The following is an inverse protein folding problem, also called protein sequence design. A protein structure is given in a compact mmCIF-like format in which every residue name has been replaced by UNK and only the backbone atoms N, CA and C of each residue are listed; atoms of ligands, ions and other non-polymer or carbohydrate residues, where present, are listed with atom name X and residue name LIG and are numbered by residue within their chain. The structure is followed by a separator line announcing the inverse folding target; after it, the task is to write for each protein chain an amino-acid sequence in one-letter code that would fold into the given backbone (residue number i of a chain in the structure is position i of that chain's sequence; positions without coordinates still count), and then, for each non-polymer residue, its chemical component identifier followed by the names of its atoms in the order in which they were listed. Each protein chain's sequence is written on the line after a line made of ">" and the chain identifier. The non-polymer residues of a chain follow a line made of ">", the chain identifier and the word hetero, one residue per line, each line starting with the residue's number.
data_IF_188966115119
#
_entry.id   IF_188966115119
#
_cell.length_a   1.000
_cell.length_b   1.000
_cell.length_c   1.000
_cell.angle_alpha   90.00
_cell.angle_beta   90.00
_cell.angle_gamma   90.00
#
_symmetry.space_group_name_H-M   'P 1'
#
loop_
_entity.id
_entity.type
_entity.pdbx_description
1 polymer ?
#
# COMPACT_ATOMS: atom_id res chain seq x y z
N UNK A 1 40.97 -67.54 16.77
CA UNK A 1 42.12 -67.44 16.13
C UNK A 1 42.26 -66.39 15.53
N UNK A 2 43.71 -65.38 16.01
CA UNK A 2 44.49 -65.27 15.19
C UNK A 2 43.72 -63.85 15.01
N UNK A 3 44.49 -62.72 15.18
CA UNK A 3 45.42 -62.38 15.86
C UNK A 3 45.82 -61.08 14.35
N UNK A 4 46.26 -59.74 15.75
CA UNK A 4 47.16 -58.83 15.44
C UNK A 4 47.65 -58.03 14.18
N UNK A 5 48.01 -57.01 14.01
CA UNK A 5 48.79 -56.24 14.71
C UNK A 5 49.13 -54.67 14.10
N UNK A 6 48.65 -53.69 15.04
CA UNK A 6 49.25 -52.12 14.70
C UNK A 6 49.57 -51.73 13.91
N UNK A 7 50.71 -50.39 13.76
CA UNK A 7 51.17 -49.64 13.47
C UNK A 7 50.23 -48.39 13.27
N UNK A 8 50.72 -47.20 14.10
CA UNK A 8 50.62 -46.14 14.45
C UNK A 8 51.62 -45.02 13.67
N UNK A 9 51.15 -44.38 12.97
CA UNK A 9 52.25 -43.19 12.51
C UNK A 9 51.47 -41.78 12.37
N UNK A 10 52.27 -41.33 13.40
CA UNK A 10 52.49 -40.03 13.98
C UNK A 10 53.17 -39.18 12.73
N UNK A 11 52.23 -38.11 12.06
CA UNK A 11 52.61 -37.24 11.56
C UNK A 11 51.97 -35.96 11.91
N UNK A 12 52.66 -35.18 12.66
CA UNK A 12 52.09 -33.75 12.76
C UNK A 12 52.96 -32.93 11.95
N UNK A 13 51.65 -32.48 11.05
CA UNK A 13 52.12 -30.66 10.42
C UNK A 13 50.86 -29.72 10.79
N UNK A 14 51.59 -28.77 11.45
CA UNK A 14 51.34 -27.51 11.45
C UNK A 14 50.23 -26.84 10.87
N UNK A 15 50.16 -25.63 12.04
CA UNK A 15 49.18 -24.25 11.47
C UNK A 15 48.99 -23.64 10.12
N UNK A 16 47.85 -23.36 10.15
CA UNK A 16 47.62 -22.29 9.12
C UNK A 16 46.07 -21.74 9.59
N UNK A 17 46.28 -20.82 10.44
CA UNK A 17 45.01 -19.77 11.08
C UNK A 17 45.25 -18.98 9.68
N UNK A 18 43.72 -19.59 9.05
CA UNK A 18 42.95 -18.47 8.28
C UNK A 18 41.84 -17.78 9.14
N UNK A 19 42.11 -16.91 9.59
CA UNK A 19 40.68 -16.02 9.70
C UNK A 19 40.04 -15.55 8.37
N UNK A 20 39.14 -17.01 8.41
CA UNK A 20 37.85 -16.27 7.07
C UNK A 20 36.92 -15.72 8.41
N UNK A 21 36.94 -14.57 8.17
CA UNK A 21 35.66 -13.77 8.80
C UNK A 21 34.57 -14.69 7.61
N UNK A 22 33.85 -15.97 8.05
CA UNK A 22 32.14 -16.25 7.62
C UNK A 22 31.18 -15.50 8.12
N UNK A 23 31.19 -13.96 7.81
CA UNK A 23 29.85 -13.21 7.67
C UNK A 23 29.29 -13.87 6.84
N UNK A 24 28.30 -14.65 7.08
CA UNK A 24 27.20 -15.17 6.73
C UNK A 24 26.30 -14.01 6.06
N UNK A 25 25.44 -14.06 5.02
CA UNK A 25 24.64 -13.44 4.90
C UNK A 25 23.80 -12.88 5.33
N UNK A 26 23.43 -11.73 6.33
CA UNK A 26 22.62 -11.41 6.78
C UNK A 26 21.43 -10.95 5.94
N UNK A 27 20.13 -11.91 5.96
CA UNK A 27 18.79 -11.59 4.99
C UNK A 27 18.59 -10.72 5.19
N UNK A 28 18.54 -9.62 5.22
CA UNK A 28 17.93 -8.17 5.23
C UNK A 28 16.67 -8.78 4.80
N UNK A 29 15.82 -9.78 4.58
CA UNK A 29 14.96 -10.05 4.14
C UNK A 29 13.55 -10.14 5.35
N UNK A 30 14.28 -10.41 6.70
CA UNK A 30 13.29 -10.34 7.72
C UNK A 30 13.02 -9.10 8.87
N UNK A 31 13.03 -7.90 7.81
CA UNK A 31 12.95 -6.94 8.56
C UNK A 31 11.34 -6.19 8.35
N UNK A 32 10.36 -6.79 9.79
CA UNK A 32 9.11 -6.35 9.97
C UNK A 32 8.73 -5.14 8.96
N UNK A 33 9.66 -4.22 9.44
CA UNK A 33 9.30 -2.75 9.34
C UNK A 33 9.77 -2.10 8.18
N UNK A 34 10.12 -2.80 7.44
CA UNK A 34 10.82 -2.49 5.56
C UNK A 34 9.75 -2.80 4.98
N UNK A 35 9.09 -4.20 5.41
CA UNK A 35 7.29 -4.60 4.34
C UNK A 35 6.08 -3.50 4.98
N UNK A 36 6.31 -3.12 6.10
CA UNK A 36 5.18 -2.08 6.25
C UNK A 36 5.30 -0.68 5.54
N UNK A 37 6.94 -0.14 5.13
CA UNK A 37 6.91 1.11 4.48
C UNK A 37 6.25 1.00 3.43
N UNK A 38 6.51 -0.27 2.74
CA UNK A 38 5.88 -0.44 1.42
C UNK A 38 4.38 -0.32 1.03
N UNK A 39 3.81 -0.71 1.81
CA UNK A 39 2.30 -0.76 2.35
C UNK A 39 1.64 0.33 2.46
N UNK A 40 1.96 1.61 3.09
CA UNK A 40 1.28 2.86 3.89
C UNK A 40 1.40 3.59 2.53
N UNK A 41 1.93 3.34 1.46
CA UNK A 41 2.08 4.53 0.45
C UNK A 41 0.48 4.56 -0.54
N UNK A 42 0.01 3.75 -0.27
CA UNK A 42 -1.13 3.56 -1.55
C UNK A 42 -2.48 3.94 -0.92
N UNK A 43 -3.46 4.27 -0.29
CA UNK A 43 -4.72 4.14 0.05
C UNK A 43 -5.43 5.38 -0.65
N UNK A 44 -4.66 5.91 -1.97
CA UNK A 44 -5.23 6.98 -3.06
C UNK A 44 -5.83 6.57 -4.03
N UNK A 45 -6.89 6.67 -4.67
CA UNK A 45 -6.89 6.20 -6.35
C UNK A 45 -7.14 7.60 -6.59
N UNK A 46 -6.89 7.85 -8.00
CA UNK A 46 -6.45 8.94 -8.74
C UNK A 46 -7.69 8.66 -9.85
N UNK A 47 -8.08 9.73 -10.44
CA UNK A 47 -9.06 9.38 -11.39
C UNK A 47 -9.03 10.48 -12.44
N UNK A 48 -9.18 10.14 -13.88
CA UNK A 48 -9.45 10.62 -14.85
C UNK A 48 -10.10 12.11 -14.81
N UNK A 49 -9.89 12.85 -15.46
CA UNK A 49 -10.85 13.83 -15.75
C UNK A 49 -12.33 13.69 -16.09
N UNK A 50 -13.23 14.11 -15.23
CA UNK A 50 -14.74 13.72 -15.82
C UNK A 50 -15.09 11.92 -15.53
N UNK A 51 -14.43 11.67 -15.04
CA UNK A 51 -14.12 9.66 -15.10
C UNK A 51 -14.26 9.32 -13.59
N UNK A 52 -15.11 8.32 -13.39
CA UNK A 52 -15.54 7.28 -12.26
C UNK A 52 -15.14 6.14 -12.05
N UNK A 53 -14.60 5.64 -13.55
CA UNK A 53 -14.41 4.00 -13.76
C UNK A 53 -12.79 4.27 -12.71
N UNK A 54 -12.75 2.71 -11.96
CA UNK A 54 -11.40 2.92 -11.50
C UNK A 54 -10.44 2.30 -12.70
N UNK A 55 -9.54 3.01 -12.46
CA UNK A 55 -8.29 2.79 -13.27
C UNK A 55 -7.35 1.18 -13.00
N UNK A 56 -7.20 0.56 -14.17
CA UNK A 56 -6.56 -0.57 -14.10
C UNK A 56 -5.16 -0.73 -13.09
N UNK A 57 -4.15 0.50 -13.30
CA UNK A 57 -3.17 0.22 -12.25
C UNK A 57 -3.63 0.26 -10.96
N UNK A 58 -4.65 0.30 -10.62
CA UNK A 58 -4.49 0.91 -9.13
C UNK A 58 -4.93 -1.01 -8.23
N UNK A 59 -5.48 -1.81 -9.07
CA UNK A 59 -5.88 -3.15 -9.01
C UNK A 59 -5.18 -3.98 -7.80
N UNK A 60 -3.67 -3.36 -7.33
CA UNK A 60 -2.86 -4.01 -6.90
C UNK A 60 -3.17 -3.71 -5.27
N UNK A 61 -3.71 -2.17 -5.68
CA UNK A 61 -3.88 -1.65 -4.21
C UNK A 61 -5.25 -1.77 -3.76
N UNK A 62 -6.34 -1.96 -4.20
CA UNK A 62 -7.53 -2.63 -3.87
C UNK A 62 -7.34 -3.91 -3.30
N UNK A 63 -6.68 -4.62 -3.90
CA UNK A 63 -6.39 -6.32 -3.60
C UNK A 63 -5.91 -6.15 -2.15
N UNK A 64 -4.91 -5.24 -2.39
CA UNK A 64 -4.16 -5.48 -0.66
C UNK A 64 -4.91 -4.89 0.06
N UNK A 65 -5.66 -4.03 0.18
CA UNK A 65 -6.73 -3.06 1.50
C UNK A 65 -7.76 -4.60 1.22
N UNK A 66 -8.40 -5.32 0.30
CA UNK A 66 -9.48 -6.28 0.44
C UNK A 66 -8.82 -7.38 1.34
N UNK A 67 -7.59 -7.88 1.63
CA UNK A 67 -7.02 -8.74 1.86
C UNK A 67 -6.98 -8.88 3.32
N UNK A 68 -6.44 -7.28 3.74
CA UNK A 68 -6.41 -6.98 4.93
C UNK A 68 -8.05 -6.87 5.66
N UNK A 69 -8.93 -6.13 5.16
CA UNK A 69 -9.86 -6.01 5.79
C UNK A 69 -10.65 -7.47 5.47
N UNK A 70 -10.98 -8.38 4.81
CA UNK A 70 -11.10 -9.75 4.99
C UNK A 70 -10.26 -10.72 6.38
N UNK A 71 -9.20 -10.10 6.22
CA UNK A 71 -7.97 -10.80 7.34
C UNK A 71 -8.98 -9.94 8.81
N UNK A 72 -9.19 -8.68 8.92
CA UNK A 72 -9.56 -8.47 9.86
C UNK A 72 -11.07 -7.54 10.23
N UNK A 73 -11.90 -8.33 10.72
CA UNK A 73 -13.49 -8.27 10.70
C UNK A 73 -13.89 -6.88 11.25
N UNK A 74 -12.91 -6.39 12.28
CA UNK A 74 -12.95 -4.97 13.13
C UNK A 74 -12.53 -3.84 12.21
N UNK A 75 -11.88 -3.88 11.41
CA UNK A 75 -11.56 -3.11 10.54
C UNK A 75 -12.22 -2.61 9.83
N UNK A 76 -12.39 -1.24 9.71
CA UNK A 76 -13.26 -0.35 8.73
C UNK A 76 -12.89 0.87 8.00
N UNK A 77 -13.22 0.83 6.77
CA UNK A 77 -12.96 1.97 5.94
C UNK A 77 -13.87 3.14 5.72
N UNK A 78 -14.06 4.44 5.56
CA UNK A 78 -14.17 5.28 5.09
C UNK A 78 -13.75 5.55 3.50
N UNK A 79 -14.53 5.54 2.40
CA UNK A 79 -14.26 6.15 0.81
C UNK A 79 -14.48 7.32 0.65
N UNK A 80 -13.23 8.08 0.91
CA UNK A 80 -14.27 9.38 0.60
C UNK A 80 -13.59 10.32 -1.17
N UNK A 81 -14.74 10.41 -1.42
CA UNK A 81 -14.76 10.60 -2.82
C UNK A 81 -14.29 12.15 -3.03
N UNK A 82 -12.95 12.97 -3.66
CA UNK A 82 -12.77 14.03 -3.75
C UNK A 82 -12.97 14.57 -5.41
N UNK A 83 -12.97 15.95 -5.88
CA UNK A 83 -13.05 16.36 -6.99
C UNK A 83 -12.05 17.45 -7.41
N UNK A 84 -11.79 18.22 -8.26
CA UNK A 84 -10.73 19.13 -8.30
C UNK A 84 -12.03 20.51 -8.63
N UNK A 85 -11.64 21.29 -8.61
CA UNK A 85 -12.91 22.75 -8.09
C UNK A 85 -13.08 23.13 -10.18
N UNK A 86 -12.99 21.97 -10.91
CA UNK A 86 -13.92 22.72 -12.36
C UNK A 86 -15.37 22.13 -12.43
N UNK A 87 -16.02 23.11 -12.46
CA UNK A 87 -17.37 22.53 -12.89
C UNK A 87 -17.96 22.77 -12.28
N UNK A 88 -19.17 22.97 -11.78
CA UNK A 88 -20.15 23.25 -10.88
C UNK A 88 -20.08 22.27 -9.32
N UNK A 89 -20.41 23.10 -8.48
CA UNK A 89 -20.51 22.01 -7.26
C UNK A 89 -21.00 20.75 -6.77
N UNK A 90 -22.39 21.10 -7.44
CA UNK A 90 -22.83 19.80 -7.69
C UNK A 90 -22.58 18.58 -8.31
N UNK A 91 -22.67 19.11 -9.32
CA UNK A 91 -21.64 18.44 -10.39
C UNK A 91 -20.62 17.52 -9.80
N UNK A 92 -19.46 18.08 -9.21
CA UNK A 92 -18.50 17.69 -8.59
C UNK A 92 -18.81 16.95 -7.17
N UNK A 93 -19.86 17.08 -6.60
CA UNK A 93 -20.20 16.14 -5.31
C UNK A 93 -20.88 15.03 -6.19
N UNK A 94 -21.70 14.89 -6.90
CA UNK A 94 -22.00 14.00 -7.30
C UNK A 94 -21.08 12.79 -8.16
N UNK A 95 -19.97 13.72 -9.21
CA UNK A 95 -18.97 12.74 -9.42
C UNK A 95 -17.87 12.41 -8.09
N UNK A 96 -17.67 13.06 -7.62
CA UNK A 96 -16.83 12.04 -6.42
C UNK A 96 -17.54 11.20 -5.85
N UNK A 97 -19.09 11.22 -5.12
CA UNK A 97 -19.96 9.87 -5.14
C UNK A 97 -19.67 8.91 -5.83
N UNK A 98 -19.56 9.09 -7.30
CA UNK A 98 -19.52 7.93 -8.20
C UNK A 98 -18.34 7.52 -8.18
N UNK A 99 -17.14 7.97 -7.77
CA UNK A 99 -16.07 7.11 -7.79
C UNK A 99 -16.23 6.81 -6.75
N UNK A 100 -16.30 7.20 -5.82
CA UNK A 100 -16.31 6.53 -4.29
C UNK A 100 -16.87 5.38 -4.18
N UNK A 101 -18.06 5.72 -4.87
CA UNK A 101 -19.24 4.52 -5.25
C UNK A 101 -18.17 3.14 -6.10
N UNK A 102 -17.23 3.94 -6.89
CA UNK A 102 -17.03 2.51 -7.61
C UNK A 102 -15.54 2.01 -7.03
N UNK A 103 -15.27 2.76 -6.20
CA UNK A 103 -13.69 1.88 -5.54
C UNK A 103 -14.75 0.66 -4.60
N UNK A 104 -15.61 1.49 -3.69
CA UNK A 104 -16.61 0.23 -2.86
C UNK A 104 -17.07 -0.95 -3.73
N UNK A 105 -17.50 -0.98 -5.05
CA UNK A 105 -17.75 -1.47 -5.91
C UNK A 105 -16.63 -2.83 -6.02
N UNK A 106 -15.45 -2.03 -6.36
CA UNK A 106 -14.35 -3.16 -6.39
C UNK A 106 -13.87 -3.66 -4.88
N UNK A 107 -13.91 -3.42 -3.68
CA UNK A 107 -13.87 -3.83 -2.80
C UNK A 107 -14.66 -4.94 -2.10
N UNK A 108 -16.19 -4.88 -2.55
CA UNK A 108 -17.19 -5.51 -2.27
C UNK A 108 -16.97 -6.91 -3.50
N UNK A 109 -16.72 -6.53 -4.59
CA UNK A 109 -16.27 -7.72 -5.30
C UNK A 109 -14.87 -8.69 -4.87
N UNK A 110 -14.18 -7.97 -4.36
CA UNK A 110 -13.00 -8.57 -3.96
C UNK A 110 -13.00 -9.75 -2.91
N UNK A 111 -14.66 -9.58 -2.21
CA UNK A 111 -14.76 -10.29 -1.07
C UNK A 111 -15.40 -9.71 0.21
N UNK A 112 -15.29 -8.40 0.60
CA UNK A 112 -14.93 -7.50 1.54
C UNK A 112 -16.63 -7.23 1.99
N UNK A 113 -16.67 -7.10 3.53
CA UNK A 113 -18.14 -7.54 3.92
C UNK A 113 -18.45 -5.72 3.41
N UNK A 114 -19.43 -5.66 3.39
CA UNK A 114 -20.39 -4.47 2.75
C UNK A 114 -20.43 -3.41 4.18
N UNK A 115 -20.53 -4.30 5.72
CA UNK A 115 -20.13 -3.40 6.96
C UNK A 115 -19.02 -2.55 7.41
N UNK A 116 -18.08 -3.26 6.72
CA UNK A 116 -16.87 -2.36 6.63
C UNK A 116 -16.78 -1.18 5.80
N UNK A 117 -17.28 -1.00 4.80
CA UNK A 117 -17.63 -0.13 4.31
C UNK A 117 -18.42 0.76 4.18
N UNK A 118 -18.30 2.72 4.58
CA UNK A 118 -18.44 3.33 4.20
C UNK A 118 -18.17 4.39 3.12
N UNK A 119 -19.04 5.14 2.51
CA UNK A 119 -19.16 6.01 1.11
C UNK A 119 -19.24 7.69 1.80
N UNK A 120 -18.50 8.38 1.23
CA UNK A 120 -18.97 10.09 1.89
C UNK A 120 -18.20 10.55 0.22
N UNK A 121 -19.10 11.29 -0.11
CA UNK A 121 -18.40 12.60 -1.18
C UNK A 121 -18.15 13.77 -0.72
N UNK A 122 -16.86 14.32 -0.65
CA UNK A 122 -16.71 15.74 -0.45
C UNK A 122 -16.64 16.52 -1.46
N UNK A 123 -16.72 16.13 -2.80
CA UNK A 123 -17.05 16.73 -3.87
C UNK A 123 -15.42 17.98 -4.17
N UNK A 124 -15.96 19.03 -4.38
CA UNK A 124 -14.86 20.14 -4.63
C UNK A 124 -14.09 21.03 -2.83
N UNK A 125 -15.07 20.20 -1.88
CA UNK A 125 -14.69 21.32 -0.64
C UNK A 125 -13.30 20.57 0.15
N UNK A 126 -12.67 19.61 -0.64
CA UNK A 126 -11.48 19.42 0.64
C UNK A 126 -9.99 19.17 -0.73
N UNK A 127 -9.45 20.44 -0.96
CA UNK A 127 -8.70 20.02 -2.23
C UNK A 127 -7.34 19.59 -1.46
N UNK A 128 -6.47 19.07 -1.62
CA UNK A 128 -4.98 19.08 -0.94
C UNK A 128 -3.86 19.49 -1.94
N UNK A 129 -4.58 19.96 -3.02
CA UNK A 129 -3.94 20.91 -4.21
C UNK A 129 -4.11 22.00 -4.25
N UNK A 130 -3.84 22.81 -4.67
CA UNK A 130 -3.92 24.45 -5.13
C UNK A 130 -4.76 24.05 -6.12
N UNK A 131 -5.71 24.52 -6.38
CA UNK A 131 -7.19 24.58 -7.76
C UNK A 131 -6.38 25.42 -8.77
N UNK A 132 -5.41 26.83 -8.17
CA UNK A 132 -5.01 27.64 -9.09
C UNK A 132 -3.88 27.02 -9.69
N UNK A 133 -3.14 26.08 -9.27
CA UNK A 133 -1.95 25.33 -9.89
C UNK A 133 -2.68 24.14 -11.46
N UNK A 134 -2.45 24.56 -12.62
CA UNK A 134 -3.06 23.49 -13.40
C UNK A 134 -2.45 22.22 -13.82
N UNK A 135 -0.95 22.08 -12.93
CA UNK A 135 -0.68 20.68 -12.65
C UNK A 135 -0.75 19.98 -11.66
N UNK A 136 -1.14 20.29 -10.63
CA UNK A 136 -1.62 20.08 -9.18
C UNK A 136 -2.74 19.87 -9.29
N UNK A 137 -3.68 20.63 -9.50
CA UNK A 137 -5.34 20.57 -9.41
C UNK A 137 -5.75 19.37 -10.24
N UNK A 138 -5.45 18.79 -11.08
CA UNK A 138 -6.30 17.22 -11.73
C UNK A 138 -6.11 16.34 -10.12
N UNK A 139 -4.91 16.39 -9.46
CA UNK A 139 -4.43 15.23 -8.26
C UNK A 139 -5.56 15.44 -7.24
N UNK A 140 -6.49 16.71 -7.36
CA UNK A 140 -8.01 16.80 -6.03
C UNK A 140 -8.74 15.54 -6.55
N UNK A 141 -8.50 14.96 -8.14
CA UNK A 141 -9.35 14.23 -8.21
C UNK A 141 -9.30 12.58 -8.16
N UNK A 142 -9.48 12.53 -6.64
CA UNK A 142 -9.25 11.60 -6.04
C UNK A 142 -10.49 10.65 -5.15
N UNK A 143 -9.91 9.13 -5.15
CA UNK A 143 -10.95 8.72 -3.83
C UNK A 143 -9.61 8.37 -2.91
N UNK A 144 -9.98 8.81 -1.41
CA UNK A 144 -9.42 8.52 -0.15
C UNK A 144 -9.75 7.03 0.87
N UNK A 145 -9.10 6.15 0.58
CA UNK A 145 -8.89 5.02 1.52
C UNK A 145 -8.64 5.09 3.24
N UNK A 146 -9.84 5.63 4.07
CA UNK A 146 -9.17 5.70 5.01
C UNK A 146 -9.92 4.40 6.09
N UNK A 147 -8.77 3.95 6.85
CA UNK A 147 -9.07 3.46 8.08
C UNK A 147 -10.01 3.94 9.47
N UNK A 148 -10.79 3.84 9.52
CA UNK A 148 -10.85 4.37 10.72
C UNK A 148 -11.45 3.43 12.15
N UNK A 149 -10.99 2.41 12.20
CA UNK A 149 -10.98 1.86 13.12
C UNK A 149 -9.66 0.96 12.96
N UNK A 150 -9.27 -0.26 13.64
CA UNK A 150 -7.97 -1.31 13.41
C UNK A 150 -6.77 -0.85 11.96
N UNK A 151 -6.37 0.03 11.74
CA UNK A 151 -5.27 0.18 10.75
C UNK A 151 -4.21 -0.79 10.44
N UNK A 152 -3.85 -1.25 9.68
CA UNK A 152 -2.92 -2.25 8.98
C UNK A 152 -1.37 -1.46 9.46
N UNK A 153 -1.63 -0.08 9.89
CA UNK A 153 -0.78 0.46 10.12
C UNK A 153 -0.49 1.84 10.84
N UNK A 154 0.30 2.37 11.85
CA UNK A 154 -0.15 3.69 12.43
C UNK A 154 0.01 4.56 11.42
N UNK A 155 -0.74 5.72 10.78
CA UNK A 155 -0.98 6.51 10.19
C UNK A 155 -0.16 8.00 10.36
N UNK A 156 0.95 7.81 9.85
CA UNK A 156 1.67 9.14 10.41
C UNK A 156 2.20 10.16 9.33
N UNK A 157 0.57 10.31 9.02
CA UNK A 157 0.20 11.90 7.74
C UNK A 157 1.36 13.26 7.83
N UNK A 158 2.26 12.57 7.72
CA UNK A 158 3.05 13.70 7.06
C UNK A 158 4.31 13.91 6.05
N UNK A 159 3.31 13.42 5.54
CA UNK A 159 4.15 13.50 3.57
C UNK A 159 3.12 12.84 2.54
N UNK A 160 3.10 14.53 2.20
CA UNK A 160 2.24 14.06 0.89
C UNK A 160 3.12 12.74 -0.09
N UNK A 161 2.12 11.89 -0.86
CA UNK A 161 3.03 11.23 -1.55
C UNK A 161 3.62 11.86 -2.71
N UNK A 162 4.81 11.70 -2.96
CA UNK A 162 5.38 12.40 -4.19
C UNK A 162 4.49 11.30 -5.09
N UNK A 163 3.36 12.18 -6.63
CA UNK A 163 3.22 11.03 -7.32
C UNK A 163 4.22 11.38 -8.48
N UNK A 164 4.37 10.48 -8.97
CA UNK A 164 5.67 10.49 -10.49
C UNK A 164 4.42 10.75 -11.41
N UNK A 165 4.86 11.90 -11.99
CA UNK A 165 4.61 12.59 -13.54
C UNK A 165 4.24 11.52 -14.42
N UNK A 166 4.68 10.06 -14.48
CA UNK A 166 4.65 9.08 -15.23
C UNK A 166 3.33 8.55 -15.19
N UNK A 167 2.62 8.93 -13.98
CA UNK A 167 1.28 8.00 -14.18
C UNK A 167 0.26 9.01 -14.89
N UNK A 168 0.46 10.05 -15.60
CA UNK A 168 -0.90 10.73 -15.45
C UNK A 168 -1.05 10.88 -17.14
#
# INVERSE_FOLDING_TARGET
>A
MRGMKILAVLTAILSLTACGSNQAPVDSANNPDQSIKTTVMNNVVYFQFNNADVPANVAKLLTINASYLIAHPTAYVQIQGNSSEVGTTQHNQELALQRAQSVQQSLLKAGVPAKQLSVISYGNTKPIFPNNDKGLQPKNQRVDIIYTSTAPYQYKVNKIPSIDSATM
#
